data_IF_790001375598
#
_entry.id   IF_790001375598
#
_cell.length_a   1.000
_cell.length_b   1.000
_cell.length_c   1.000
_cell.angle_alpha   90.00
_cell.angle_beta   90.00
_cell.angle_gamma   90.00
#
_symmetry.space_group_name_H-M   'P 1'
#
loop_
_entity.id
_entity.type
_entity.pdbx_description
1 polymer ?
#
# COMPACT_ATOMS: atom_id res chain seq x y z
N UNK A 1 -2.97 9.46 1.10
CA UNK A 1 -3.72 8.85 2.20
C UNK A 1 -2.65 7.38 2.67
N UNK A 2 -2.34 7.00 1.92
CA UNK A 2 -1.72 5.50 2.27
C UNK A 2 -0.49 5.79 2.40
N UNK A 3 0.51 6.47 1.85
CA UNK A 3 1.93 6.82 2.12
C UNK A 3 1.48 7.05 3.87
N UNK A 4 0.76 8.51 4.23
CA UNK A 4 0.57 9.01 5.60
C UNK A 4 -0.16 8.02 6.39
N UNK A 5 -0.52 6.83 6.16
CA UNK A 5 -0.74 5.24 7.00
C UNK A 5 0.40 5.26 7.51
N UNK A 6 1.75 4.80 6.72
CA UNK A 6 3.19 4.46 7.00
C UNK A 6 3.79 5.12 7.42
N UNK A 7 3.69 6.64 7.19
CA UNK A 7 4.80 7.74 8.18
C UNK A 7 4.20 8.06 9.13
N UNK A 8 3.23 7.93 9.89
CA UNK A 8 2.28 8.05 11.01
C UNK A 8 2.95 7.29 12.19
N UNK A 9 3.22 5.43 11.37
CA UNK A 9 3.80 4.82 12.65
C UNK A 9 4.69 4.46 12.17
N UNK A 10 5.68 5.92 11.85
CA UNK A 10 7.57 5.66 11.72
C UNK A 10 7.67 4.48 10.63
N UNK A 11 7.14 4.34 10.10
CA UNK A 11 7.65 3.03 8.70
C UNK A 11 8.43 3.86 7.81
N UNK A 12 8.97 3.45 7.42
CA UNK A 12 10.29 4.09 6.47
C UNK A 12 9.47 3.32 5.25
N UNK A 13 9.45 4.98 3.94
CA UNK A 13 9.28 4.31 2.96
C UNK A 13 9.71 4.30 1.51
N UNK A 14 10.57 3.29 0.97
CA UNK A 14 11.91 2.95 0.17
C UNK A 14 11.36 3.30 -1.30
N UNK A 15 10.37 2.93 -1.58
CA UNK A 15 10.40 2.86 -2.89
C UNK A 15 8.24 3.37 -3.21
N UNK A 16 8.22 4.36 -4.05
CA UNK A 16 6.96 4.54 -4.09
C UNK A 16 6.40 4.79 -5.53
N UNK A 17 6.12 4.04 -6.43
CA UNK A 17 5.37 4.27 -7.86
C UNK A 17 3.95 4.13 -8.04
N UNK A 18 3.98 5.36 -8.47
CA UNK A 18 2.17 5.59 -8.79
C UNK A 18 1.89 5.77 -10.69
N UNK A 19 0.89 5.35 -10.91
CA UNK A 19 0.51 4.93 -12.59
C UNK A 19 -0.98 5.56 -12.42
N UNK A 20 -1.38 5.94 -13.54
CA UNK A 20 -2.66 6.59 -13.78
C UNK A 20 -2.81 6.08 -15.16
N UNK A 21 -4.21 5.14 -15.81
CA UNK A 21 -4.41 5.44 -16.91
C UNK A 21 -6.09 5.38 -17.06
N UNK A 22 -6.59 5.52 -18.61
CA UNK A 22 -7.86 5.10 -18.76
C UNK A 22 -8.33 3.52 -19.18
N UNK A 23 -8.77 3.22 -17.99
CA UNK A 23 -9.41 1.27 -18.95
C UNK A 23 -9.89 1.91 -20.37
N UNK A 24 -8.94 0.83 -21.08
CA UNK A 24 -9.23 0.72 -22.21
C UNK A 24 -10.46 0.33 -23.14
N UNK A 25 -11.54 0.11 -22.04
CA UNK A 25 -12.76 0.20 -23.26
C UNK A 25 -13.71 0.83 -22.33
N UNK A 26 -13.82 1.02 -21.37
CA UNK A 26 -14.89 1.91 -20.26
C UNK A 26 -14.60 3.34 -20.14
N UNK A 27 -12.97 4.02 -20.54
CA UNK A 27 -12.80 5.13 -20.67
C UNK A 27 -12.56 5.45 -19.17
N UNK A 28 -12.67 4.77 -17.82
CA UNK A 28 -12.59 4.82 -16.65
C UNK A 28 -11.33 5.37 -15.86
N UNK A 29 -10.84 6.44 -15.24
CA UNK A 29 -9.82 6.60 -14.61
C UNK A 29 -9.11 5.31 -13.56
N UNK A 30 -8.17 4.83 -13.65
CA UNK A 30 -8.18 3.97 -13.15
C UNK A 30 -6.37 4.36 -12.52
N UNK A 31 -5.88 4.70 -11.02
CA UNK A 31 -4.84 4.60 -10.51
C UNK A 31 -4.48 3.66 -9.88
N UNK A 32 -3.57 3.05 -9.51
CA UNK A 32 -2.59 1.82 -9.05
C UNK A 32 -1.26 2.97 -8.61
N UNK A 33 -0.84 1.77 -7.80
CA UNK A 33 0.21 2.06 -6.44
C UNK A 33 0.88 0.85 -5.77
N UNK A 34 2.15 1.05 -6.18
CA UNK A 34 3.50 0.10 -5.53
C UNK A 34 4.66 0.74 -4.58
N UNK A 35 3.99 0.05 -3.47
CA UNK A 35 4.79 1.02 -2.41
C UNK A 35 5.54 -0.30 -1.80
N UNK A 36 7.37 0.15 -1.61
CA UNK A 36 8.24 -0.72 -0.90
C UNK A 36 8.41 0.26 0.67
N UNK A 37 8.14 -0.64 1.68
CA UNK A 37 7.96 -0.49 3.03
C UNK A 37 9.34 -0.73 3.76
N UNK A 38 10.03 -0.37 4.71
CA UNK A 38 11.13 -1.53 5.72
C UNK A 38 10.30 -1.33 7.11
N UNK A 39 9.81 -2.40 7.65
CA UNK A 39 8.60 -2.74 8.50
C UNK A 39 9.97 -2.65 9.99
N UNK A 40 9.69 -2.21 10.90
CA UNK A 40 10.80 -1.74 12.12
C UNK A 40 10.34 -3.78 12.88
N UNK A 41 11.78 -4.31 13.21
CA UNK A 41 11.84 -5.24 13.55
C UNK A 41 10.63 -5.63 14.83
N UNK A 42 10.22 -4.65 15.75
CA UNK A 42 9.49 -4.00 17.21
C UNK A 42 8.04 -4.41 16.69
N UNK A 43 7.63 -3.83 14.98
CA UNK A 43 6.33 -4.26 14.70
C UNK A 43 5.39 -5.60 14.24
N UNK A 44 4.34 -6.06 14.95
CA UNK A 44 3.86 -7.06 14.57
C UNK A 44 3.29 -7.26 13.08
N UNK A 45 4.21 -7.90 12.18
CA UNK A 45 3.92 -7.87 11.16
C UNK A 45 2.29 -8.02 10.81
N UNK A 46 1.33 -9.03 11.35
CA UNK A 46 0.09 -9.71 11.27
C UNK A 46 -0.79 -8.35 11.64
N UNK A 47 -0.31 -7.39 13.02
CA UNK A 47 -1.47 -6.43 13.23
C UNK A 47 -1.42 -5.45 12.24
N UNK A 48 -0.51 -4.63 11.86
CA UNK A 48 0.45 -3.95 10.32
C UNK A 48 -1.11 -4.54 9.49
N UNK A 49 -0.52 -5.59 9.26
CA UNK A 49 -1.62 -6.04 7.84
C UNK A 49 -3.03 -6.27 8.24
N UNK A 50 -3.80 -6.33 9.25
CA UNK A 50 -4.83 -6.43 9.53
C UNK A 50 -5.37 -4.84 9.40
N UNK A 51 -4.69 -4.06 10.10
CA UNK A 51 -4.28 -2.16 10.14
C UNK A 51 -4.47 -1.47 8.80
N UNK A 52 -3.81 -2.68 7.95
CA UNK A 52 -3.65 -1.92 6.57
C UNK A 52 -4.96 -2.48 5.94
N UNK A 53 -5.48 -3.79 5.96
CA UNK A 53 -6.56 -3.97 5.32
C UNK A 53 -7.99 -3.32 5.78
N UNK A 54 -8.27 -3.07 6.59
CA UNK A 54 -9.16 -2.11 6.98
C UNK A 54 -9.00 -0.74 6.54
N UNK A 55 -8.20 0.03 6.73
CA UNK A 55 -7.90 0.95 5.86
C UNK A 55 -8.03 1.07 4.49
N UNK A 56 -7.80 0.10 3.88
CA UNK A 56 -7.88 -0.46 2.61
C UNK A 56 -9.60 -0.49 2.15
N UNK A 57 -10.15 -1.13 3.21
CA UNK A 57 -11.50 -1.04 2.68
C UNK A 57 -12.45 0.41 3.17
N UNK A 58 -12.14 1.16 4.21
CA UNK A 58 -12.50 2.66 4.24
C UNK A 58 -12.36 3.25 2.89
N UNK A 59 -11.55 3.03 2.07
CA UNK A 59 -10.81 4.09 1.18
C UNK A 59 -11.58 3.26 -0.26
N UNK A 60 -12.14 2.46 0.09
CA UNK A 60 -12.76 1.46 -1.17
C UNK A 60 -11.83 0.82 -2.13
N UNK A 61 -10.25 0.62 -1.69
CA UNK A 61 -8.92 0.38 -2.24
C UNK A 61 -9.02 -1.28 -2.01
N UNK A 62 -8.60 -2.07 -3.72
CA UNK A 62 -8.38 -3.43 -3.63
C UNK A 62 -6.57 -3.40 -3.46
N UNK A 63 -6.20 -3.69 -2.14
CA UNK A 63 -4.80 -4.04 -2.21
C UNK A 63 -4.30 -5.10 -1.38
N UNK A 64 -3.02 -5.59 -1.88
CA UNK A 64 -2.27 -6.25 -1.07
C UNK A 64 -1.02 -6.20 -0.48
N UNK A 65 -0.81 -6.60 0.39
CA UNK A 65 0.49 -6.74 1.03
C UNK A 65 1.50 -7.95 1.35
N UNK A 66 2.40 -8.29 1.01
CA UNK A 66 3.43 -8.83 0.34
C UNK A 66 4.55 -8.81 0.75
N UNK A 67 5.48 -9.79 2.12
CA UNK A 67 7.09 -9.86 2.06
C UNK A 67 7.80 -9.59 0.27
N UNK A 68 8.78 -8.33 -0.01
CA UNK A 68 9.60 -8.22 -0.95
C UNK A 68 10.02 -9.59 -1.21
N UNK A 69 10.10 -10.87 -1.85
CA UNK A 69 10.70 -11.72 -2.42
C UNK A 69 12.32 -11.36 -3.18
N UNK A 70 13.23 -11.85 -1.51
CA UNK A 70 14.23 -11.75 -2.20
C UNK A 70 14.88 -12.16 -3.44
N UNK A 71 15.87 -11.74 -4.29
CA UNK A 71 16.67 -12.58 -5.19
C UNK A 71 17.61 -13.85 -4.55
#
# INVERSE_FOLDING_TARGET
EVADFFARRRINIQELNTDSYRAPHTGTPIFNMTMRVDIPADTSIGALREAFMTFCDELNLDAVMEPVKGR
#
